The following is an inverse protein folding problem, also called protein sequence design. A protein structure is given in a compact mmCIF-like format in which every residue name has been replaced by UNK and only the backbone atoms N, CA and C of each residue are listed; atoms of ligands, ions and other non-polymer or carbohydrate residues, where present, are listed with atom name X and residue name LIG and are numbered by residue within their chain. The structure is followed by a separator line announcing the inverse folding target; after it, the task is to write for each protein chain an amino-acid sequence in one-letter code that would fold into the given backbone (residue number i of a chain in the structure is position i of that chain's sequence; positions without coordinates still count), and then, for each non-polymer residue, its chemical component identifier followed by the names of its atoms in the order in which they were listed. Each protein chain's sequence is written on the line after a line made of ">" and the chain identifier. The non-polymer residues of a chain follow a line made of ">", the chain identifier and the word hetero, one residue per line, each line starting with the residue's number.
data_IF_411578699093
#
_entry.id   IF_411578699093
#
_cell.length_a   1.000
_cell.length_b   1.000
_cell.length_c   1.000
_cell.angle_alpha   90.00
_cell.angle_beta   90.00
_cell.angle_gamma   90.00
#
_symmetry.space_group_name_H-M   'P 1'
#
loop_
_entity.id
_entity.type
_entity.pdbx_description
1 polymer ?
#
# COMPACT_ATOMS: atom_id res chain seq x y z
N UNK A 1 -19.62 3.85 -21.74
CA UNK A 1 -18.99 3.98 -19.71
C UNK A 1 -19.03 5.36 -20.25
N UNK A 2 -19.78 5.99 -18.26
CA UNK A 2 -19.87 7.22 -17.88
C UNK A 2 -18.91 8.50 -17.83
N UNK A 3 -19.16 9.33 -17.90
CA UNK A 3 -18.31 10.38 -17.87
C UNK A 3 -17.60 10.69 -16.64
N UNK A 4 -18.51 9.86 -15.67
CA UNK A 4 -17.78 9.97 -14.61
C UNK A 4 -16.85 8.50 -14.27
N UNK A 5 -17.45 7.17 -14.83
CA UNK A 5 -16.52 5.92 -15.03
C UNK A 5 -15.28 6.40 -15.99
N UNK A 6 -14.92 6.93 -16.65
CA UNK A 6 -13.75 7.54 -16.91
C UNK A 6 -13.00 8.52 -16.20
N UNK A 7 -13.70 9.63 -15.78
CA UNK A 7 -12.49 10.45 -14.85
C UNK A 7 -12.09 9.28 -13.60
N UNK A 8 -12.89 8.43 -12.72
CA UNK A 8 -12.40 7.30 -12.18
C UNK A 8 -11.47 6.19 -12.88
N UNK A 9 -11.36 5.97 -14.05
CA UNK A 9 -10.38 5.21 -14.79
C UNK A 9 -9.24 5.93 -14.53
N UNK A 10 -9.42 7.02 -15.26
CA UNK A 10 -7.89 8.22 -15.28
C UNK A 10 -7.34 8.41 -14.21
N UNK A 11 -8.60 8.90 -12.84
CA UNK A 11 -7.21 8.76 -11.76
C UNK A 11 -6.72 7.52 -11.24
N UNK A 12 -7.62 6.80 -11.08
CA UNK A 12 -6.93 5.35 -10.78
C UNK A 12 -5.25 5.06 -11.64
N UNK A 13 -5.50 5.45 -13.26
CA UNK A 13 -4.40 5.25 -13.71
C UNK A 13 -2.90 6.23 -13.14
N UNK A 14 -3.38 7.39 -13.19
CA UNK A 14 -2.53 8.06 -12.39
C UNK A 14 -2.10 7.71 -10.85
N UNK A 15 -2.96 7.36 -10.20
CA UNK A 15 -2.41 6.90 -8.91
C UNK A 15 -1.51 5.46 -9.16
N UNK A 16 -1.69 4.58 -9.84
CA UNK A 16 -1.15 3.39 -10.66
C UNK A 16 0.41 4.16 -10.98
N UNK A 17 0.19 4.71 -11.95
CA UNK A 17 1.60 5.67 -12.52
C UNK A 17 2.60 6.27 -11.51
N UNK A 18 1.86 6.95 -10.19
CA UNK A 18 2.55 7.27 -8.82
C UNK A 18 3.13 6.02 -8.37
N UNK A 19 2.45 5.28 -8.07
CA UNK A 19 2.84 3.79 -7.23
C UNK A 19 3.64 3.43 -7.97
N UNK A 20 4.07 3.21 -9.58
CA UNK A 20 5.13 2.75 -9.88
C UNK A 20 6.63 3.48 -10.06
N UNK A 21 6.21 4.34 -10.34
CA UNK A 21 7.29 5.63 -9.99
C UNK A 21 8.01 5.58 -8.75
N UNK A 22 7.03 5.70 -7.46
CA UNK A 22 7.69 5.44 -5.79
C UNK A 22 8.33 3.85 -5.81
N UNK A 23 8.07 2.93 -6.77
CA UNK A 23 8.57 1.66 -6.77
C UNK A 23 9.71 1.71 -7.62
N UNK A 24 10.01 2.35 -8.47
CA UNK A 24 11.13 2.85 -8.96
C UNK A 24 12.19 3.52 -8.43
N UNK A 25 11.70 4.63 -7.74
CA UNK A 25 12.33 5.48 -6.17
C UNK A 25 13.07 4.42 -5.13
N UNK A 26 11.92 3.44 -4.65
CA UNK A 26 12.79 3.17 -3.79
C UNK A 26 13.63 1.70 -3.88
N UNK A 27 13.76 1.04 -5.12
CA UNK A 27 14.56 0.40 -5.80
C UNK A 27 15.85 0.74 -5.81
N UNK A 28 15.79 2.26 -6.35
CA UNK A 28 17.09 2.84 -6.49
C UNK A 28 18.03 3.69 -5.36
N UNK A 29 17.03 3.28 -3.90
CA UNK A 29 17.92 3.75 -2.59
C UNK A 29 18.43 2.65 -2.47
N UNK A 30 19.61 2.44 -2.23
CA UNK A 30 20.48 1.45 -1.38
C UNK A 30 19.89 1.83 0.17
N UNK A 31 18.81 1.41 0.74
CA UNK A 31 18.69 0.89 2.16
C UNK A 31 19.18 -0.46 1.98
N UNK A 32 20.00 -0.81 3.75
CA UNK A 32 20.42 -1.96 3.60
C UNK A 32 18.47 -2.86 4.67
N UNK A 33 17.96 -3.51 3.63
CA UNK A 33 17.22 -4.35 4.35
C UNK A 33 17.41 -5.75 5.15
N UNK A 34 16.67 -6.38 5.65
CA UNK A 34 16.94 -7.53 6.58
C UNK A 34 16.85 -8.67 5.53
N UNK A 35 16.18 -8.43 4.39
CA UNK A 35 15.92 -9.56 3.41
C UNK A 35 15.96 -9.45 1.72
N UNK A 36 16.68 -9.92 1.19
CA UNK A 36 16.29 -9.90 -0.52
C UNK A 36 14.51 -9.85 -0.99
N UNK A 37 14.38 -8.63 -1.55
CA UNK A 37 12.75 -8.11 -1.85
C UNK A 37 12.30 -7.58 -0.66
N UNK A 38 12.31 -7.49 0.58
CA UNK A 38 11.59 -6.36 1.57
C UNK A 38 12.04 -5.07 1.61
N UNK A 39 10.88 -4.33 1.13
CA UNK A 39 11.09 -2.83 1.04
C UNK A 39 10.65 -1.91 1.75
N UNK A 40 10.14 -0.64 1.90
CA UNK A 40 9.58 0.07 2.89
C UNK A 40 8.29 -0.04 2.82
N UNK A 41 7.92 -0.15 1.66
CA UNK A 41 6.17 -0.34 0.81
C UNK A 41 6.19 1.36 0.48
N UNK A 42 6.82 2.27 0.09
CA UNK A 42 6.37 3.44 0.21
C UNK A 42 5.36 3.73 -1.60
N UNK A 43 5.25 2.93 -2.43
CA UNK A 43 4.83 2.57 -3.31
C UNK A 43 3.09 1.90 -3.00
N UNK A 44 3.11 1.43 -1.29
CA UNK A 44 2.16 1.04 -1.08
C UNK A 44 1.10 2.18 -0.42
N UNK A 45 1.61 3.27 -0.23
CA UNK A 45 1.28 4.59 0.28
C UNK A 45 -0.21 5.17 -0.67
N UNK A 46 0.57 4.67 -1.47
CA UNK A 46 -0.65 5.29 -3.14
C UNK A 46 -2.00 4.15 -2.79
N UNK A 47 -0.87 2.74 -2.85
CA UNK A 47 -2.34 1.94 -2.72
C UNK A 47 -3.60 2.08 -1.63
N UNK A 48 -2.96 2.17 -0.47
CA UNK A 48 -3.70 2.35 0.85
C UNK A 48 -3.95 3.88 0.74
N UNK A 49 -3.82 4.91 0.36
CA UNK A 49 -4.33 5.84 -0.62
C UNK A 49 -5.22 5.86 -1.13
N UNK A 50 -5.59 5.21 -2.47
CA UNK A 50 -6.67 4.91 -3.25
C UNK A 50 -7.76 4.59 -2.60
N UNK A 51 -7.37 3.33 -1.49
CA UNK A 51 -8.56 2.71 -0.44
C UNK A 51 -9.97 3.74 -0.66
N UNK A 52 -9.31 4.84 0.04
CA UNK A 52 -10.21 5.91 0.87
C UNK A 52 -11.31 7.17 -0.37
N UNK A 53 -10.46 6.60 -1.48
CA UNK A 53 -10.92 7.34 -2.63
C UNK A 53 -11.69 7.04 -4.00
N UNK A 54 -11.46 5.55 -4.02
CA UNK A 54 -11.53 4.52 -5.21
C UNK A 54 -12.69 3.54 -4.31
N UNK A 55 -13.31 2.81 -5.38
CA UNK A 55 -14.28 1.60 -5.05
C UNK A 55 -13.01 0.66 -4.37
N UNK A 56 -13.03 -0.43 -3.40
CA UNK A 56 -12.75 -1.50 -2.75
C UNK A 56 -11.66 -2.00 -3.74
N UNK A 57 -13.18 -2.54 -5.04
CA UNK A 57 -12.02 -3.22 -5.72
C UNK A 57 -10.63 -2.44 -7.04
N UNK A 58 -10.86 -1.15 -7.10
CA UNK A 58 -9.94 -0.01 -7.90
C UNK A 58 -8.48 -0.18 -7.11
N UNK A 59 -8.48 -0.56 -6.02
CA UNK A 59 -7.69 -0.40 -4.79
C UNK A 59 -6.83 -1.77 -5.06
N UNK A 60 -7.28 -3.23 -5.22
CA UNK A 60 -7.31 -4.34 -5.19
C UNK A 60 -6.27 -4.20 -6.63
N UNK A 61 -7.54 -3.60 -7.32
CA UNK A 61 -6.45 -3.56 -8.78
C UNK A 61 -5.07 -3.24 -9.53
N UNK A 62 -5.07 -1.91 -8.35
CA UNK A 62 -3.63 -1.44 -8.40
C UNK A 62 -2.75 -2.26 -7.45
N UNK A 63 -2.82 -2.90 -6.24
CA UNK A 63 -2.34 -3.91 -5.85
C UNK A 63 -1.65 -5.05 -6.43
N UNK A 64 -2.41 -5.29 -7.72
CA UNK A 64 -2.60 -6.40 -8.39
C UNK A 64 -1.58 -5.98 -9.23
N UNK A 65 -1.68 -5.00 -9.75
CA UNK A 65 -0.88 -4.33 -11.28
C UNK A 65 0.67 -3.87 -10.72
N UNK A 66 0.56 -3.31 -9.50
CA UNK A 66 1.79 -3.22 -8.88
C UNK A 66 2.20 -4.36 -8.79
N UNK A 67 2.28 -4.82 -8.52
CA UNK A 67 2.84 -6.73 -7.88
C UNK A 67 3.36 -6.69 -9.39
N UNK A 68 2.23 -6.77 -10.11
CA UNK A 68 2.95 -7.49 -11.51
C UNK A 68 3.76 -6.82 -12.38
N UNK A 69 3.82 -5.08 -12.51
CA UNK A 69 5.21 -4.40 -12.46
C UNK A 69 6.29 -4.93 -11.29
N UNK A 70 6.65 -5.04 -10.22
CA UNK A 70 7.20 -5.68 -9.49
C UNK A 70 7.83 -7.24 -10.37
N UNK A 71 6.93 -8.06 -10.63
CA UNK A 71 7.15 -9.40 -11.16
C UNK A 71 8.18 -8.67 -12.12
N UNK A 72 8.09 -8.02 -13.15
CA UNK A 72 8.50 -7.82 -14.48
C UNK A 72 10.07 -7.39 -14.36
N UNK A 73 10.09 -6.29 -13.21
CA UNK A 73 11.16 -5.62 -13.22
C UNK A 73 12.03 -5.98 -11.85
N UNK A 74 11.65 -6.79 -10.87
CA UNK A 74 12.31 -7.48 -9.81
C UNK A 74 12.57 -8.78 -9.51
N UNK A 75 11.70 -9.59 -10.49
CA UNK A 75 11.38 -10.88 -10.16
C UNK A 75 9.95 -11.49 -9.56
N UNK A 76 9.95 -12.70 -9.20
CA UNK A 76 8.70 -13.60 -8.64
C UNK A 76 8.82 -13.18 -7.27
N UNK A 77 9.76 -13.28 -6.45
CA UNK A 77 9.99 -13.56 -4.90
C UNK A 77 9.31 -11.79 -4.45
N UNK A 78 9.91 -10.67 -5.08
CA UNK A 78 9.84 -9.57 -5.10
C UNK A 78 8.13 -9.33 -5.22
N UNK A 79 7.70 -9.69 -6.53
CA UNK A 79 6.07 -9.47 -6.31
C UNK A 79 5.23 -9.78 -5.83
N UNK A 80 5.83 -11.47 -5.29
CA UNK A 80 4.66 -12.22 -4.26
C UNK A 80 4.87 -11.53 -2.79
N UNK A 81 5.88 -10.52 -2.60
CA UNK A 81 6.09 -10.04 -1.22
C UNK A 81 5.14 -8.65 -1.40
N UNK A 82 5.30 -8.35 -2.62
CA UNK A 82 3.83 -6.82 -3.18
C UNK A 82 3.21 -7.12 -2.89
N UNK A 83 2.47 -8.60 -3.19
CA UNK A 83 1.00 -8.80 -3.47
C UNK A 83 0.51 -9.04 -2.02
N UNK A 84 1.10 -9.80 -1.18
CA UNK A 84 1.08 -10.17 0.09
C UNK A 84 0.86 -9.06 1.24
N UNK A 85 1.40 -8.30 1.05
CA UNK A 85 1.70 -6.71 2.01
C UNK A 85 0.72 -6.09 1.21
N UNK A 86 0.69 -5.84 0.04
CA UNK A 86 -0.74 -5.06 -0.80
C UNK A 86 -2.17 -5.76 -0.04
N UNK A 87 -1.99 -6.95 -0.62
CA UNK A 87 -4.12 -7.38 -0.05
C UNK A 87 -3.67 -7.72 1.52
N UNK A 88 -3.11 -7.67 2.38
CA UNK A 88 -3.37 -8.48 3.88
C UNK A 88 -3.43 -6.34 4.19
N UNK A 89 -2.60 -5.56 3.59
CA UNK A 89 -3.04 -4.17 3.48
C UNK A 89 -4.10 -3.35 3.60
N UNK A 90 -5.18 -3.93 2.60
CA UNK A 90 -6.13 -3.47 1.99
C UNK A 90 -7.26 -4.29 2.75
N UNK A 91 -6.76 -5.61 3.01
CA UNK A 91 -8.22 -6.43 3.70
C UNK A 91 -8.08 -5.88 5.42
N UNK A 92 -7.10 -5.56 6.08
CA UNK A 92 -6.64 -5.23 7.09
C UNK A 92 -7.57 -3.53 7.44
N UNK A 93 -7.49 -2.63 6.31
CA UNK A 93 -8.15 -1.61 6.36
C UNK A 93 -9.70 -1.65 6.25
N UNK A 94 -9.63 -2.75 5.58
CA UNK A 94 -11.30 -2.42 5.24
C UNK A 94 -11.78 -3.10 6.51
N UNK A 95 -11.59 -4.09 7.07
CA UNK A 95 -12.22 -4.74 8.20
C UNK A 95 -12.24 -3.61 9.68
N UNK A 96 -11.12 -2.95 9.81
CA UNK A 96 -10.62 -1.77 10.84
C UNK A 96 -12.15 -0.79 10.17
N UNK A 97 -11.54 -0.41 9.20
CA UNK A 97 -13.21 0.71 9.18
C UNK A 97 -14.63 -0.37 9.05
N UNK A 98 -14.63 -1.60 8.94
CA UNK A 98 -16.34 -1.89 8.98
C UNK A 98 -16.40 -2.10 10.81
N UNK A 99 -15.29 -2.65 11.44
CA UNK A 99 -15.81 -2.92 13.00
C UNK A 99 -15.49 -1.38 13.45
N UNK A 100 -15.15 -0.50 13.43
CA UNK A 100 -15.04 1.08 13.95
C UNK A 100 -15.81 1.83 13.49
N UNK A 101 -16.41 1.74 12.06
CA UNK A 101 -16.89 2.64 11.58
C UNK A 101 -16.63 3.99 11.42
N UNK A 102 -17.35 5.51 12.52
CA UNK A 102 -17.70 6.63 11.84
C UNK A 102 -16.06 7.15 13.00
N UNK A 103 -15.95 6.31 14.24
CA UNK A 103 -15.38 6.57 15.32
C UNK A 103 -13.95 6.44 14.99
N UNK A 104 -13.36 6.01 13.89
CA UNK A 104 -11.81 5.85 13.09
C UNK A 104 -11.74 7.10 12.94
N UNK A 105 -10.13 7.16 12.81
CA UNK A 105 -9.59 8.40 12.27
C UNK A 105 -8.67 7.79 11.14
N UNK A 106 -8.76 8.50 10.04
CA UNK A 106 -7.94 8.01 8.81
C UNK A 106 -5.92 7.83 8.86
N UNK A 107 -5.88 8.31 10.10
CA UNK A 107 -4.82 7.90 10.79
C UNK A 107 -4.56 6.50 11.17
N UNK A 108 -5.48 6.60 11.85
CA UNK A 108 -5.25 4.88 12.98
C UNK A 108 -5.46 3.82 11.48
N UNK A 109 -6.26 4.22 10.19
CA UNK A 109 -6.45 3.10 9.46
C UNK A 109 -5.44 2.88 8.82
N UNK A 110 -4.56 3.82 8.26
CA UNK A 110 -3.45 4.27 7.81
C UNK A 110 -2.04 3.26 8.19
N UNK A 111 -2.01 3.71 9.77
CA UNK A 111 -1.15 2.87 10.39
C UNK A 111 -1.13 1.72 10.19
N UNK A 112 -2.98 1.06 10.52
CA UNK A 112 -3.31 -0.38 10.37
C UNK A 112 -2.93 -1.08 9.05
N UNK A 113 -3.50 -0.23 7.93
CA UNK A 113 -2.86 -0.67 6.88
C UNK A 113 -1.54 -0.85 6.64
N UNK A 114 -0.50 0.10 7.08
CA UNK A 114 0.49 0.33 6.87
C UNK A 114 2.07 -0.98 7.55
N UNK A 115 0.82 -1.32 9.00
CA UNK A 115 1.34 -2.26 10.00
C UNK A 115 1.68 -3.82 8.92
N UNK A 116 0.04 -3.68 8.71
CA UNK A 116 -0.07 -5.21 7.81
C UNK A 116 0.77 -4.92 6.26
N UNK A 117 0.90 -4.21 6.06
CA UNK A 117 1.51 -4.46 4.35
C UNK A 117 3.07 -5.20 5.10
N UNK A 118 3.46 -4.20 6.22
CA UNK A 118 4.98 -4.99 6.39
C UNK A 118 5.35 -6.34 6.94
N UNK A 119 3.98 -6.43 7.78
CA UNK A 119 3.61 -7.90 8.25
C UNK A 119 3.46 -8.96 7.28
N UNK A 120 3.09 -8.49 6.19
CA UNK A 120 2.57 -9.40 4.83
C UNK A 120 3.49 -10.00 4.09
N UNK A 121 4.37 -8.65 4.12
CA UNK A 121 5.70 -9.11 3.69
C UNK A 121 6.96 -9.81 4.14
N UNK A 122 6.86 -9.96 5.27
CA UNK A 122 7.88 -10.70 6.74
C UNK A 122 7.04 -11.67 6.63
N UNK A 123 5.64 -11.73 6.27
CA UNK A 123 5.54 -13.24 6.99
C UNK A 123 5.58 -14.49 5.39
N UNK A 124 5.61 -13.73 4.09
CA UNK A 124 6.06 -14.01 2.96
C UNK A 124 7.10 -14.50 2.75
N UNK A 125 7.90 -13.40 3.30
CA UNK A 125 9.22 -13.90 3.32
C UNK A 125 9.76 -14.94 4.15
N UNK A 126 8.86 -15.44 5.41
CA UNK A 126 9.62 -16.10 5.93
C UNK A 126 8.89 -17.52 5.84
N UNK A 127 7.65 -17.43 5.07
CA UNK A 127 7.10 -18.79 4.26
C UNK A 127 8.14 -19.32 3.37
N UNK A 128 8.74 -18.18 2.42
CA UNK A 128 9.94 -18.66 1.42
C UNK A 128 11.03 -19.17 1.74
N UNK A 129 11.70 -18.37 2.93
CA UNK A 129 13.05 -19.09 2.96
C UNK A 129 12.71 -19.82 4.33
N UNK A 130 11.99 -20.31 5.21
CA UNK A 130 11.38 -20.79 6.46
C UNK A 130 12.51 -20.08 7.52
N UNK A 131 12.60 -19.19 7.38
CA UNK A 131 13.87 -18.27 8.32
C UNK A 131 12.67 -17.04 9.59
N UNK A 132 13.00 -17.68 9.97
CA UNK A 132 12.08 -16.85 11.91
C UNK A 132 13.02 -15.53 12.39
N UNK A 133 14.38 -15.21 11.83
CA UNK A 133 14.80 -14.47 11.95
C UNK A 133 14.44 -13.56 11.59
N UNK A 134 13.84 -13.08 10.88
CA UNK A 134 12.92 -12.20 9.83
C UNK A 134 12.23 -11.09 10.48
N UNK A 135 11.08 -11.48 11.90
CA UNK A 135 10.49 -11.65 12.86
C UNK A 135 11.59 -10.63 13.40
N UNK A 136 12.28 -10.94 13.68
CA UNK A 136 13.41 -9.63 14.35
C UNK A 136 13.38 -8.46 14.54
N UNK A 137 13.39 -8.11 12.97
CA UNK A 137 13.02 -7.00 12.41
C UNK A 137 11.56 -6.22 12.31
N UNK A 138 10.47 -6.60 13.07
CA UNK A 138 9.58 -6.59 13.07
C UNK A 138 9.40 -5.28 13.85
N UNK A 139 9.94 -4.64 15.37
CA UNK A 139 10.04 -3.26 15.75
C UNK A 139 10.30 -2.48 14.83
N UNK A 140 11.16 -2.39 13.96
CA UNK A 140 11.91 -1.71 13.05
C UNK A 140 10.93 -1.29 12.06
N UNK A 141 10.26 -2.44 11.56
CA UNK A 141 9.04 -2.31 10.35
C UNK A 141 7.42 -1.71 11.03
N UNK A 142 7.24 -1.68 12.42
CA UNK A 142 6.45 -1.04 13.31
C UNK A 142 6.96 0.27 12.96
N UNK A 143 7.70 0.66 13.79
CA UNK A 143 7.85 2.36 13.57
C UNK A 143 8.17 2.95 11.95
N UNK A 144 8.44 1.92 10.79
CA UNK A 144 8.29 2.40 9.20
C UNK A 144 6.62 2.36 8.91
N UNK A 145 5.83 1.75 9.49
CA UNK A 145 4.61 1.38 9.51
C UNK A 145 4.25 2.97 9.91
N UNK A 146 4.31 3.11 11.37
CA UNK A 146 4.18 4.63 11.63
C UNK A 146 4.06 5.77 10.54
N UNK A 147 5.44 5.83 10.33
CA UNK A 147 5.95 6.75 9.04
C UNK A 147 5.00 6.98 8.08
N UNK A 148 5.26 5.47 7.26
CA UNK A 148 3.91 5.34 6.07
C UNK A 148 2.91 5.89 6.27
N UNK A 149 2.20 5.24 7.43
CA UNK A 149 0.84 5.55 7.70
C UNK A 149 0.09 7.03 7.97
N UNK A 150 1.49 7.37 8.54
CA UNK A 150 1.53 9.48 8.91
C UNK A 150 1.56 9.79 7.70
N UNK A 151 2.43 9.82 6.91
CA UNK A 151 2.76 10.29 5.17
C UNK A 151 1.17 9.85 4.38
N UNK A 152 0.97 9.07 4.76
CA UNK A 152 -0.44 8.84 4.05
C UNK A 152 -1.57 9.36 4.21
N UNK A 153 -2.04 9.16 5.42
CA UNK A 153 -3.03 10.29 6.44
C UNK A 153 -2.72 11.66 5.87
N UNK A 154 -1.34 11.99 5.85
CA UNK A 154 -0.86 13.58 5.38
C UNK A 154 -1.52 13.74 3.98
N UNK A 155 -1.00 12.65 3.29
CA UNK A 155 -1.78 13.17 1.65
C UNK A 155 -2.90 13.30 1.58
N UNK A 156 -3.31 12.39 2.20
CA UNK A 156 -4.62 12.31 2.42
C UNK A 156 -5.68 13.34 2.95
N UNK A 157 -5.29 14.26 3.81
CA UNK A 157 -6.03 15.08 4.67
C UNK A 157 -5.37 16.79 3.48
N UNK A 158 -4.20 17.16 2.73
CA UNK A 158 -3.90 17.92 1.84
C UNK A 158 -5.14 17.73 0.95
N UNK A 159 -5.07 16.58 0.07
CA UNK A 159 -5.63 16.44 -1.09
C UNK A 159 -7.43 16.34 -0.97
N UNK A 160 -7.83 16.18 0.64
CA UNK A 160 -9.36 15.97 0.52
C UNK A 160 -9.78 17.46 -0.28
N UNK A 161 -9.19 18.23 0.41
CA UNK A 161 -10.10 19.70 -0.15
C UNK A 161 -10.22 19.71 -1.45
N UNK A 162 -9.20 19.69 -2.02
CA UNK A 162 -8.99 19.42 -3.63
C UNK A 162 -10.30 18.29 -4.48
N UNK A 163 -9.63 17.39 -3.68
CA UNK A 163 -10.86 15.97 -4.13
C UNK A 163 -12.05 15.86 -3.80
N UNK A 164 -12.87 16.74 -2.96
CA UNK A 164 -14.10 17.10 -2.59
C UNK A 164 -14.85 18.02 -4.30
N UNK A 165 -14.26 18.47 -4.57
CA UNK A 165 -14.50 19.18 -5.86
C UNK A 165 -14.54 18.36 -7.31
N UNK A 166 -13.84 17.14 -7.28
CA UNK A 166 -13.71 16.06 -8.35
C UNK A 166 -14.91 15.10 -8.31
N UNK A 167 -16.45 15.05 -7.26
CA UNK A 167 -17.24 14.27 -7.63
C UNK A 167 -17.12 13.12 -8.21
N UNK A 168 -16.16 12.28 -7.51
CA UNK A 168 -16.00 10.60 -7.48
C UNK A 168 -16.82 9.66 -6.78
N UNK A 169 -17.83 9.97 -6.45
CA UNK A 169 -18.94 9.33 -5.56
C UNK A 169 -20.84 9.39 -6.37
#
# INVERSE_FOLDING_TARGET
>A
MSSVEIRRMVITALLFAAALVLTVVEYQVPIPMPAPGIKFGLSNIVVMYSLFFLKKKDAFTLAILKSLFVFLTRGAVAAFLSLCGGVLSIAAMILCMLIFREKISYLMVSIVGAVFHNTGQIAAISLLYTNLLLWTYFPVLLFSAVIAGSATSALLKITLPALKHLDLQ
#
